data_IF_805020930021
#
_entry.id   IF_805020930021
#
_cell.length_a   1.000
_cell.length_b   1.000
_cell.length_c   1.000
_cell.angle_alpha   90.00
_cell.angle_beta   90.00
_cell.angle_gamma   90.00
#
_symmetry.space_group_name_H-M   'P 1'
#
loop_
_entity.id
_entity.type
_entity.pdbx_description
1 polymer ?
#
# COMPACT_ATOMS: atom_id res chain seq x y z
N UNK A 1 -1.10 0.35 -9.09
CA UNK A 1 -0.19 -0.44 -9.55
C UNK A 1 1.46 0.84 -9.15
N UNK A 2 1.23 1.96 -9.72
CA UNK A 2 2.58 2.68 -9.45
C UNK A 2 2.88 2.66 -8.46
N UNK A 3 2.02 2.95 -6.94
CA UNK A 3 2.60 2.76 -5.73
C UNK A 3 3.85 1.55 -5.41
N UNK A 4 3.64 0.39 -6.10
CA UNK A 4 4.83 -0.68 -5.76
C UNK A 4 6.13 -0.13 -6.68
N UNK A 5 5.70 0.04 -7.37
CA UNK A 5 7.26 0.47 -8.41
C UNK A 5 8.05 1.69 -7.97
N UNK A 6 7.15 2.85 -7.22
CA UNK A 6 7.97 4.04 -7.30
C UNK A 6 9.17 4.21 -6.45
N UNK A 7 9.64 3.21 -5.75
CA UNK A 7 11.08 3.12 -5.40
C UNK A 7 12.24 2.94 -6.65
N UNK A 8 11.59 2.80 -7.95
CA UNK A 8 12.36 2.16 -9.21
C UNK A 8 12.92 3.57 -9.76
N UNK A 9 11.44 4.72 -9.49
CA UNK A 9 11.23 5.70 -10.55
C UNK A 9 11.78 6.82 -9.56
N UNK A 10 11.55 6.89 -8.23
CA UNK A 10 12.12 7.93 -7.41
C UNK A 10 13.26 7.39 -6.31
N UNK A 11 13.80 7.92 -5.42
CA UNK A 11 14.91 7.78 -4.49
C UNK A 11 14.25 7.56 -2.88
N UNK A 12 14.28 6.61 -2.16
CA UNK A 12 13.35 6.40 -0.77
C UNK A 12 14.71 5.63 -0.13
N UNK A 13 13.72 6.06 0.87
CA UNK A 13 14.82 5.46 2.60
C UNK A 13 14.53 3.98 2.94
N UNK A 14 13.66 3.44 2.40
CA UNK A 14 13.41 1.98 3.43
C UNK A 14 12.79 1.02 2.02
N UNK A 15 13.23 -0.08 2.13
CA UNK A 15 13.37 -1.38 1.00
C UNK A 15 12.74 -0.86 -0.84
N UNK A 16 14.05 0.17 -1.08
CA UNK A 16 13.80 0.51 -2.34
C UNK A 16 13.96 -0.43 -3.34
N UNK A 17 13.84 -1.53 -3.55
CA UNK A 17 13.91 -2.88 -4.32
C UNK A 17 12.72 -3.76 -4.17
N UNK A 18 12.19 -3.86 -5.77
CA UNK A 18 11.34 -4.99 -5.98
C UNK A 18 11.73 -6.45 -5.52
N UNK A 19 12.90 -6.82 -5.25
CA UNK A 19 13.65 -8.17 -4.77
C UNK A 19 13.56 -7.72 -3.16
N UNK A 20 13.89 -6.71 -2.54
CA UNK A 20 13.87 -6.87 -1.08
C UNK A 20 12.58 -7.10 -0.04
N UNK A 21 11.29 -6.25 -1.06
CA UNK A 21 10.14 -6.38 -0.81
C UNK A 21 9.84 -7.40 -1.20
N UNK A 22 10.12 -8.58 -2.28
CA UNK A 22 9.78 -10.17 -1.98
C UNK A 22 10.12 -10.82 -1.12
N UNK A 23 11.55 -10.87 -0.72
CA UNK A 23 12.31 -11.51 0.66
C UNK A 23 11.20 -10.97 1.92
N UNK A 24 11.02 -10.01 1.85
CA UNK A 24 10.11 -9.93 3.28
C UNK A 24 8.60 -10.40 3.38
N UNK A 25 8.30 -10.73 1.97
CA UNK A 25 6.81 -10.95 2.34
C UNK A 25 6.30 -12.22 2.00
N UNK A 26 7.24 -13.22 1.40
CA UNK A 26 7.53 -14.47 1.20
C UNK A 26 8.43 -15.57 1.61
N UNK A 27 7.51 -15.88 2.98
CA UNK A 27 7.80 -16.54 3.60
C UNK A 27 8.16 -18.16 3.09
N UNK A 28 7.49 -18.54 2.08
CA UNK A 28 7.80 -19.93 1.53
C UNK A 28 7.33 -19.76 -0.05
N UNK A 29 8.49 -20.92 -0.68
CA UNK A 29 7.92 -20.36 -2.11
C UNK A 29 6.51 -20.52 -3.00
N UNK A 30 5.91 -21.25 -2.44
CA UNK A 30 4.57 -21.41 -2.87
C UNK A 30 3.35 -20.45 -2.48
N UNK A 31 3.87 -19.64 -1.09
CA UNK A 31 2.98 -18.76 -0.57
C UNK A 31 3.41 -17.25 -0.91
N UNK A 32 2.75 -16.96 -2.44
CA UNK A 32 2.94 -15.23 -3.05
C UNK A 32 2.18 -14.59 -3.45
N UNK A 33 0.97 -15.11 -2.94
CA UNK A 33 -0.47 -14.46 -3.06
C UNK A 33 -0.28 -13.41 -2.51
N UNK A 34 -0.54 -12.33 -2.66
CA UNK A 34 -0.77 -10.68 -2.17
C UNK A 34 -2.12 -10.29 -2.07
N UNK A 35 -2.45 -9.60 -1.16
CA UNK A 35 -3.85 -8.76 -1.35
C UNK A 35 -3.50 -7.63 -1.15
N UNK A 36 -3.90 -6.66 -2.69
CA UNK A 36 -3.28 -5.19 -2.23
C UNK A 36 -4.33 -4.33 -1.45
N UNK A 37 -4.11 -3.09 -1.12
CA UNK A 37 -4.94 -2.36 -0.43
C UNK A 37 -4.53 -0.80 -0.56
N UNK A 38 -5.20 0.28 -0.82
CA UNK A 38 -4.95 1.45 -1.01
C UNK A 38 -5.56 2.47 -0.19
N UNK A 39 -4.77 3.26 0.52
CA UNK A 39 -5.40 4.58 1.04
C UNK A 39 -4.18 5.91 1.03
N UNK A 40 -4.96 7.04 0.75
CA UNK A 40 -6.63 7.32 1.08
C UNK A 40 -7.61 7.10 -0.53
N UNK A 41 -8.42 6.67 -0.31
CA UNK A 41 -9.39 7.00 -1.01
C UNK A 41 -10.52 7.65 -0.56
N UNK A 42 -10.55 9.16 -1.38
CA UNK A 42 -11.34 10.55 -0.99
C UNK A 42 -12.23 10.50 -2.48
N UNK A 43 -13.59 11.48 -2.19
CA UNK A 43 -13.70 11.81 -3.00
C UNK A 43 -13.23 13.76 -3.71
N UNK A 44 -12.79 13.90 -5.02
CA UNK A 44 -12.60 15.01 -5.12
C UNK A 44 -13.18 16.30 -4.30
N UNK A 45 -14.30 16.29 -3.79
CA UNK A 45 -14.65 17.72 -3.19
C UNK A 45 -14.82 17.02 -1.70
N UNK A 46 -14.37 15.71 -0.99
CA UNK A 46 -13.95 15.76 0.44
C UNK A 46 -12.62 15.79 0.96
N UNK A 47 -11.61 16.21 -0.40
CA UNK A 47 -10.14 16.43 0.19
C UNK A 47 -10.18 17.16 1.49
N UNK A 48 -10.62 18.26 1.50
CA UNK A 48 -10.49 19.63 1.98
C UNK A 48 -11.06 19.07 3.88
N UNK A 49 -12.22 18.54 3.51
CA UNK A 49 -12.51 17.92 4.96
C UNK A 49 -11.88 16.95 5.74
N UNK A 50 -11.07 16.04 5.17
CA UNK A 50 -10.61 15.17 5.68
C UNK A 50 -8.98 15.52 6.14
N UNK A 51 -8.61 14.84 6.97
CA UNK A 51 -7.47 15.23 7.84
C UNK A 51 -6.40 13.83 7.34
N UNK A 52 -5.55 14.53 6.63
CA UNK A 52 -4.47 13.36 5.70
C UNK A 52 -3.51 13.19 6.79
N UNK A 53 -3.65 12.57 7.84
CA UNK A 53 -2.04 12.09 9.42
C UNK A 53 -1.76 10.87 8.80
N UNK A 54 -0.63 10.93 9.46
CA UNK A 54 0.30 9.41 9.15
C UNK A 54 -0.77 8.41 10.14
N UNK A 55 -1.00 8.79 11.40
CA UNK A 55 -1.95 7.46 12.49
C UNK A 55 -3.73 7.46 11.18
N UNK A 56 -3.97 8.39 10.99
CA UNK A 56 -5.73 8.09 10.23
C UNK A 56 -5.49 7.43 8.99
N UNK A 57 -4.25 7.24 8.11
CA UNK A 57 -4.19 6.67 6.90
C UNK A 57 -3.53 5.42 7.51
N UNK A 58 -2.93 5.18 8.49
CA UNK A 58 -2.38 3.88 9.04
C UNK A 58 -3.75 3.13 9.47
N UNK A 59 -4.51 3.61 10.36
CA UNK A 59 -5.67 2.93 10.49
C UNK A 59 -6.42 2.57 9.40
N UNK A 60 -6.55 3.42 8.26
CA UNK A 60 -7.33 2.99 7.24
C UNK A 60 -7.00 2.20 6.13
N UNK A 61 -5.62 1.98 6.32
CA UNK A 61 -5.11 1.09 5.50
C UNK A 61 -5.50 -0.69 6.21
N UNK A 62 -5.50 -0.78 7.01
CA UNK A 62 -6.17 -2.02 7.62
C UNK A 62 -8.10 -2.02 7.74
N UNK A 63 -8.87 -1.28 7.22
CA UNK A 63 -9.90 -1.42 6.72
C UNK A 63 -10.34 -2.21 5.56
N UNK A 64 -11.13 -3.09 5.93
CA UNK A 64 -11.38 -4.49 5.22
C UNK A 64 -12.38 -3.62 4.06
N UNK A 65 -12.55 -2.40 3.84
CA UNK A 65 -13.72 -1.71 2.42
C UNK A 65 -12.51 -1.44 1.86
N UNK A 66 -10.95 -1.00 2.29
CA UNK A 66 -9.90 -0.68 1.25
C UNK A 66 -9.02 -1.64 0.79
N UNK A 67 -8.93 -3.07 1.16
CA UNK A 67 -9.03 -3.76 0.28
C UNK A 67 -9.34 -4.74 -1.30
N UNK A 68 -8.58 -4.50 -1.75
CA UNK A 68 -8.94 -4.66 -3.31
C UNK A 68 -8.55 -6.60 -3.51
N UNK A 69 -9.02 -7.37 -2.81
CA UNK A 69 -8.99 -8.61 -2.98
C UNK A 69 -10.80 -9.06 -3.23
N UNK A 70 -11.23 -9.53 -4.59
CA UNK A 70 -12.16 -10.55 -4.88
C UNK A 70 -12.08 -11.97 -4.20
N UNK A 71 -13.01 -12.07 -3.91
CA UNK A 71 -13.57 -13.57 -3.48
C UNK A 71 -13.38 -14.25 -4.78
#
# INVERSE_FOLDING_TARGET
MSGITTCLCFPGQLNSHLRKLAVNMMPFLRLHFFMTGYTPLTTRGSTNFRAVSLPELTQQMFDAKNMMAAS
#
